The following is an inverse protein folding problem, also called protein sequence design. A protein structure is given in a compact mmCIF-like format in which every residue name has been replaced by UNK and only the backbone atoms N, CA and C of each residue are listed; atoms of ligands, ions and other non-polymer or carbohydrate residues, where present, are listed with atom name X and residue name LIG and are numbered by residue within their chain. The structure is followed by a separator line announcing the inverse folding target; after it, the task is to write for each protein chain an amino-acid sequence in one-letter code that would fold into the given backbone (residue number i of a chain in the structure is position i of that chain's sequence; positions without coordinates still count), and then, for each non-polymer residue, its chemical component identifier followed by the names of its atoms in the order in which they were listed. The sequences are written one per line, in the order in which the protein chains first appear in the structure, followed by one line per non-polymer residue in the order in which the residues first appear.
data_IF_690313937650
#
_entry.id   IF_690313937650
#
_cell.length_a   1.000
_cell.length_b   1.000
_cell.length_c   1.000
_cell.angle_alpha   90.00
_cell.angle_beta   90.00
_cell.angle_gamma   90.00
#
_symmetry.space_group_name_H-M   'P 1'
#
loop_
_entity.id
_entity.type
_entity.pdbx_description
1 polymer ?
#
# COMPACT_ATOMS: atom_id res chain seq x y z
N UNK A 1 -12.93 1.58 -8.81
CA UNK A 1 -11.89 2.16 -8.17
C UNK A 1 -12.10 4.25 -8.46
N UNK A 2 -11.81 4.71 -9.93
CA UNK A 2 -11.94 6.10 -10.18
C UNK A 2 -12.76 6.63 -9.47
N UNK A 3 -14.10 6.48 -9.46
CA UNK A 3 -15.11 7.06 -8.32
C UNK A 3 -14.92 7.09 -6.96
N UNK A 4 -14.32 6.24 -6.20
CA UNK A 4 -13.59 6.43 -4.78
C UNK A 4 -12.70 7.65 -4.51
N UNK A 5 -11.68 7.37 -5.37
CA UNK A 5 -10.52 8.42 -5.05
C UNK A 5 -11.22 9.73 -5.45
N UNK A 6 -12.08 10.20 -6.18
CA UNK A 6 -12.38 11.69 -6.49
C UNK A 6 -13.37 11.42 -5.03
N UNK A 7 -14.27 10.22 -4.66
CA UNK A 7 -15.36 10.38 -3.73
C UNK A 7 -14.71 10.98 -2.31
N UNK A 8 -12.94 10.61 -1.96
CA UNK A 8 -12.70 10.50 -0.63
C UNK A 8 -12.01 12.35 -0.91
N UNK A 9 -11.01 12.51 -1.56
CA UNK A 9 -11.00 13.61 -2.27
C UNK A 9 -11.75 14.49 -2.04
N UNK A 10 -12.98 14.91 -2.63
CA UNK A 10 -13.73 15.81 -2.52
C UNK A 10 -14.56 15.57 -1.27
N UNK A 11 -15.14 14.72 -0.34
CA UNK A 11 -15.82 15.13 0.75
C UNK A 11 -15.27 13.71 1.59
N UNK A 12 -14.35 13.42 1.91
CA UNK A 12 -13.37 12.66 3.21
C UNK A 12 -12.83 13.68 4.13
N UNK A 13 -12.97 13.83 5.18
CA UNK A 13 -12.17 14.55 6.02
C UNK A 13 -10.74 13.94 6.64
N UNK A 14 -9.77 13.93 5.96
CA UNK A 14 -8.47 13.36 5.66
C UNK A 14 -7.34 14.48 5.07
N UNK A 15 -6.29 14.44 6.05
CA UNK A 15 -5.08 15.31 5.41
C UNK A 15 -4.19 14.22 4.56
N UNK A 16 -4.52 12.70 4.15
CA UNK A 16 -3.68 11.77 3.37
C UNK A 16 -4.81 11.00 2.57
N UNK A 17 -4.65 10.87 1.32
CA UNK A 17 -5.36 9.74 0.56
C UNK A 17 -4.34 8.52 0.16
N UNK A 18 -3.69 7.64 0.83
CA UNK A 18 -3.08 6.40 0.22
C UNK A 18 -3.68 5.78 -0.72
N UNK A 19 -3.00 4.73 -1.09
CA UNK A 19 -3.76 3.39 -1.95
C UNK A 19 -2.60 2.65 -2.40
N UNK A 20 -2.93 1.06 -2.58
CA UNK A 20 -2.67 0.26 -2.78
C UNK A 20 -3.26 -0.46 -4.36
N UNK A 21 -2.10 -0.35 -5.30
CA UNK A 21 -2.79 -0.90 -6.71
C UNK A 21 -1.57 -1.91 -7.07
N UNK A 22 -1.04 -2.55 -6.25
CA UNK A 22 -0.51 -4.02 -6.48
C UNK A 22 -0.77 -4.92 -6.04
N UNK A 23 -0.81 -5.76 -6.39
CA UNK A 23 -0.64 -7.37 -5.35
C UNK A 23 0.27 -8.28 -6.58
N UNK A 24 0.49 -9.06 -5.82
CA UNK A 24 1.89 -10.13 -6.74
C UNK A 24 1.12 -10.63 -7.80
N UNK A 25 0.06 -10.80 -7.64
CA UNK A 25 -0.77 -10.87 -9.05
C UNK A 25 -0.03 -9.93 -10.37
N UNK A 26 -0.22 -8.81 -10.18
CA UNK A 26 -0.59 -7.94 -11.10
C UNK A 26 1.30 -7.72 -10.99
N UNK A 27 1.95 -7.53 -9.99
CA UNK A 27 3.03 -7.39 -10.32
C UNK A 27 4.45 -8.24 -11.18
N UNK A 28 3.91 -9.73 -11.08
CA UNK A 28 4.21 -10.61 -12.01
C UNK A 28 4.09 -9.80 -13.20
N UNK A 29 3.08 -10.07 -13.56
CA UNK A 29 2.62 -9.26 -15.28
C UNK A 29 2.92 -8.31 -15.37
N UNK A 30 3.47 -7.28 -14.96
CA UNK A 30 4.15 -6.00 -14.93
C UNK A 30 5.66 -6.20 -15.08
N UNK A 31 6.06 -6.89 -14.30
CA UNK A 31 7.72 -7.68 -14.43
C UNK A 31 7.93 -8.03 -15.79
N UNK A 32 6.91 -9.16 -16.31
CA UNK A 32 6.82 -9.26 -17.74
C UNK A 32 7.22 -8.29 -18.50
N UNK A 33 5.96 -7.45 -18.63
CA UNK A 33 6.02 -6.45 -19.27
C UNK A 33 7.50 -5.35 -19.82
N UNK A 34 7.88 -5.19 -18.27
CA UNK A 34 9.21 -4.64 -18.24
C UNK A 34 10.49 -5.25 -19.02
N UNK A 35 10.37 -6.55 -18.42
CA UNK A 35 11.67 -7.06 -19.69
C UNK A 35 11.26 -7.17 -20.58
N UNK A 36 10.54 -7.34 -21.03
CA UNK A 36 10.52 -7.74 -22.60
C UNK A 36 10.48 -6.48 -23.76
N UNK A 37 10.28 -5.35 -22.62
CA UNK A 37 10.75 -3.64 -22.98
C UNK A 37 12.52 -4.02 -23.39
N UNK A 38 12.94 -4.26 -22.09
CA UNK A 38 14.52 -4.32 -22.34
C UNK A 38 14.62 -4.99 -23.01
N UNK A 39 14.53 -5.84 -23.26
CA UNK A 39 14.87 -6.94 -24.25
C UNK A 39 14.54 -6.81 -25.90
N UNK A 40 13.53 -5.93 -25.97
CA UNK A 40 13.04 -5.16 -27.60
C UNK A 40 12.58 -3.98 -26.77
N UNK A 41 13.58 -2.66 -27.38
CA UNK A 41 13.30 -1.52 -26.79
C UNK A 41 12.52 -1.28 -28.14
N UNK A 42 12.29 -1.55 -29.05
CA UNK A 42 11.17 -1.39 -30.27
C UNK A 42 10.04 -1.96 -30.31
N UNK A 43 9.44 -2.58 -29.39
CA UNK A 43 8.48 -2.92 -29.21
C UNK A 43 7.28 -1.56 -28.53
N UNK A 44 6.34 -2.06 -29.19
CA UNK A 44 5.10 -0.69 -28.94
C UNK A 44 4.42 -1.98 -27.81
N UNK A 45 4.94 -1.85 -26.41
CA UNK A 45 4.60 -2.71 -24.94
C UNK A 45 3.98 -1.58 -24.41
N UNK A 46 2.92 -1.93 -23.58
CA UNK A 46 2.18 -1.03 -22.83
C UNK A 46 3.03 -0.66 -21.20
N UNK A 47 2.86 0.31 -20.85
CA UNK A 47 3.27 0.43 -19.70
C UNK A 47 3.22 0.00 -18.81
N UNK A 48 4.36 -0.83 -17.48
CA UNK A 48 4.46 -1.56 -16.49
C UNK A 48 3.85 -1.05 -15.45
N UNK A 49 3.11 -0.01 -15.61
CA UNK A 49 2.30 0.85 -14.24
C UNK A 49 1.08 0.95 -14.33
N UNK A 50 0.53 1.70 -13.26
CA UNK A 50 -1.13 0.78 -13.34
C UNK A 50 -1.75 2.26 -13.95
N UNK A 51 -2.24 1.80 -15.05
CA UNK A 51 -3.02 3.07 -15.70
C UNK A 51 -4.22 3.78 -15.50
N UNK A 52 -5.11 2.96 -14.70
CA UNK A 52 -6.08 2.84 -13.92
C UNK A 52 -6.54 3.83 -13.30
N UNK A 53 -4.62 4.13 -12.06
CA UNK A 53 -4.33 5.36 -11.49
C UNK A 53 -4.75 6.44 -11.73
N UNK A 54 -4.04 6.71 -13.07
CA UNK A 54 -4.20 8.53 -14.01
C UNK A 54 -5.21 8.85 -14.32
N UNK A 55 -6.35 7.77 -14.33
CA UNK A 55 -7.77 8.32 -15.03
C UNK A 55 -8.57 8.64 -13.07
N UNK A 56 -7.68 8.16 -12.43
CA UNK A 56 -8.58 7.84 -10.98
C UNK A 56 -7.95 9.56 -10.50
N UNK A 57 -6.53 9.58 -10.70
CA UNK A 57 -6.20 10.96 -10.36
C UNK A 57 -6.60 12.12 -11.07
N UNK A 58 -6.40 11.98 -12.49
CA UNK A 58 -6.92 13.45 -13.04
C UNK A 58 -8.31 13.46 -12.71
N UNK A 59 -9.35 13.05 -12.41
CA UNK A 59 -10.62 13.04 -11.83
C UNK A 59 -10.67 13.30 -10.08
N UNK A 60 -9.86 13.31 -9.50
CA UNK A 60 -9.55 13.74 -8.11
C UNK A 60 -8.81 14.78 -7.67
N UNK A 61 -7.91 15.02 -8.95
CA UNK A 61 -7.11 16.32 -8.77
C UNK A 61 -7.39 17.83 -8.20
N UNK A 62 -8.65 17.86 -8.75
CA UNK A 62 -8.98 19.50 -8.53
C UNK A 62 -9.29 19.75 -6.99
N UNK A 63 -9.85 18.83 -6.15
CA UNK A 63 -10.36 18.60 -5.02
C UNK A 63 -9.29 18.09 -3.96
N UNK A 64 -8.35 17.23 -4.65
CA UNK A 64 -6.77 17.47 -4.12
C UNK A 64 -6.10 18.89 -3.97
N UNK A 65 -5.79 19.43 -5.03
CA UNK A 65 -5.31 20.65 -5.44
C UNK A 65 -5.96 21.98 -4.23
N UNK A 66 -7.73 21.49 -4.50
CA UNK A 66 -8.31 22.68 -3.31
C UNK A 66 -8.00 22.88 -2.00
N UNK A 67 -7.94 21.31 -1.59
CA UNK A 67 -8.21 20.91 0.12
C UNK A 67 -6.56 20.57 0.70
N UNK A 68 -5.39 20.94 -0.40
CA UNK A 68 -3.68 20.39 -0.17
C UNK A 68 -3.76 18.80 0.86
N UNK A 69 -5.06 17.84 -0.17
CA UNK A 69 -4.68 16.49 0.54
C UNK A 69 -3.58 15.77 -0.22
N UNK A 70 -2.46 15.30 0.52
CA UNK A 70 -1.70 14.41 0.73
C UNK A 70 -1.54 13.04 -0.04
N UNK A 71 -0.63 12.55 -1.21
CA UNK A 71 -1.05 11.11 -1.42
C UNK A 71 -0.23 10.11 -1.45
N UNK A 72 0.01 8.78 -1.42
CA UNK A 72 0.91 8.10 -1.43
C UNK A 72 0.38 6.94 -2.19
N UNK A 73 0.86 6.43 -3.96
CA UNK A 73 0.33 5.36 -3.92
C UNK A 73 1.43 4.34 -4.85
N UNK A 74 1.75 3.06 -4.54
CA UNK A 74 2.57 2.21 -5.64
C UNK A 74 1.98 1.89 -7.01
N UNK A 75 1.36 3.10 -7.52
CA UNK A 75 0.92 2.38 -8.94
C UNK A 75 2.10 2.73 -9.67
N UNK A 76 3.15 3.03 -9.59
CA UNK A 76 4.33 3.13 -10.46
C UNK A 76 4.59 1.56 -10.77
N UNK A 77 4.06 0.47 -10.40
CA UNK A 77 4.69 -1.07 -10.41
C UNK A 77 6.06 -1.22 -10.74
N UNK A 78 6.17 -1.73 -11.90
CA UNK A 78 7.53 -1.85 -12.44
C UNK A 78 8.49 -0.55 -13.03
N UNK A 79 6.92 0.65 -13.57
CA UNK A 79 7.48 1.68 -14.13
C UNK A 79 7.65 3.16 -13.61
N UNK A 80 7.70 3.12 -12.00
CA UNK A 80 7.35 4.55 -11.43
C UNK A 80 7.63 5.61 -11.78
N UNK A 81 8.88 5.91 -12.90
CA UNK A 81 9.69 6.90 -13.91
C UNK A 81 8.13 7.32 -14.75
N UNK A 82 8.04 6.61 -15.71
CA UNK A 82 7.16 6.85 -16.42
C UNK A 82 5.59 7.09 -15.94
N UNK A 83 5.13 6.52 -14.95
CA UNK A 83 3.98 7.15 -14.04
C UNK A 83 4.63 8.75 -13.50
N UNK A 84 5.16 8.85 -13.15
CA UNK A 84 5.59 10.55 -12.71
C UNK A 84 5.35 11.28 -13.81
N UNK A 85 6.20 11.07 -14.88
CA UNK A 85 6.05 11.76 -16.37
C UNK A 85 5.01 11.90 -16.74
N UNK A 86 3.95 10.80 -16.42
CA UNK A 86 2.31 11.04 -16.87
C UNK A 86 1.60 11.77 -15.83
N UNK A 87 1.83 11.48 -14.58
CA UNK A 87 0.98 12.63 -13.73
C UNK A 87 2.00 13.98 -13.50
N UNK A 88 2.88 14.17 -13.60
CA UNK A 88 3.42 15.37 -13.73
C UNK A 88 2.72 16.09 -14.73
N UNK A 89 3.01 15.54 -16.10
CA UNK A 89 1.89 16.08 -17.29
C UNK A 89 0.61 16.71 -17.05
N UNK A 90 0.12 15.90 -16.55
CA UNK A 90 -1.83 16.32 -15.83
C UNK A 90 -1.69 17.32 -15.08
N UNK A 91 -0.75 17.23 -14.04
CA UNK A 91 -0.67 18.25 -12.74
C UNK A 91 -0.19 20.16 -13.83
N UNK A 92 0.85 20.09 -14.30
CA UNK A 92 1.29 21.05 -14.81
C UNK A 92 -0.28 21.34 -16.18
N UNK A 93 -0.89 20.46 -17.37
CA UNK A 93 -1.79 20.78 -17.81
C UNK A 93 -2.87 21.36 -16.72
N UNK A 94 -2.93 21.33 -15.74
CA UNK A 94 -3.83 21.53 -14.77
C UNK A 94 -3.48 23.01 -13.81
N UNK A 95 -2.31 23.59 -14.34
CA UNK A 95 -2.20 24.80 -13.31
C UNK A 95 -2.06 24.68 -11.67
N UNK A 96 -1.88 23.61 -11.42
CA UNK A 96 -1.97 23.47 -10.09
C UNK A 96 0.17 23.41 -9.71
N UNK A 97 -0.03 23.83 -8.22
CA UNK A 97 1.27 23.69 -8.06
C UNK A 97 1.40 22.83 -7.15
N UNK A 98 0.65 21.41 -7.04
CA UNK A 98 1.08 20.16 -6.45
C UNK A 98 2.56 19.52 -6.61
N UNK A 99 3.20 19.05 -6.19
CA UNK A 99 4.45 18.56 -6.09
C UNK A 99 4.66 17.26 -6.32
N UNK A 100 4.81 16.16 -7.51
CA UNK A 100 5.01 15.13 -7.62
C UNK A 100 6.64 14.78 -7.25
N UNK A 101 6.60 13.43 -6.52
CA UNK A 101 7.76 12.98 -6.08
C UNK A 101 7.77 11.50 -6.43
N UNK A 102 8.34 10.35 -7.06
CA UNK A 102 9.01 9.23 -7.14
C UNK A 102 10.04 8.35 -6.43
N UNK A 103 9.56 7.15 -5.88
CA UNK A 103 11.10 6.44 -4.99
C UNK A 103 11.26 5.37 -6.08
N UNK A 104 13.00 5.22 -6.04
CA UNK A 104 13.38 4.05 -6.34
C UNK A 104 14.03 2.92 -5.87
N UNK A 105 14.44 2.31 -6.02
CA UNK A 105 15.57 1.22 -5.50
C UNK A 105 14.57 -0.25 -5.31
N UNK A 106 13.44 -0.44 -5.70
CA UNK A 106 13.03 -1.56 -5.53
C UNK A 106 13.56 -2.67 -6.40
N UNK A 107 13.45 -2.22 -7.86
CA UNK A 107 14.37 -3.01 -8.61
C UNK A 107 15.83 -3.54 -8.35
N UNK A 108 15.76 -4.91 -8.35
CA UNK A 108 17.23 -5.67 -7.66
C UNK A 108 17.40 -6.76 -8.46
N UNK A 109 17.25 -6.82 -9.41
CA UNK A 109 17.39 -8.14 -10.22
C UNK A 109 18.99 -8.30 -10.10
N UNK A 110 19.72 -7.34 -10.46
CA UNK A 110 21.67 -7.38 -10.17
C UNK A 110 22.22 -7.72 -9.18
N UNK A 111 21.34 -6.79 -8.44
CA UNK A 111 21.71 -7.26 -6.64
C UNK A 111 21.52 -9.02 -6.41
N UNK A 112 20.45 -9.19 -6.41
CA UNK A 112 20.14 -10.67 -6.55
C UNK A 112 21.22 -11.62 -7.03
N UNK A 113 21.36 -11.40 -8.54
CA UNK A 113 22.33 -12.41 -8.84
C UNK A 113 23.76 -11.95 -8.73
N UNK A 114 24.19 -11.21 -8.12
CA UNK A 114 25.28 -11.14 -7.54
C UNK A 114 25.73 -11.97 -6.67
N UNK A 115 24.31 -11.54 -5.15
CA UNK A 115 24.33 -12.34 -4.33
C UNK A 115 24.39 -14.29 -3.82
N UNK A 116 23.46 -14.19 -5.27
CA UNK A 116 23.44 -15.45 -5.20
C UNK A 116 24.74 -16.03 -6.14
N UNK A 117 25.80 -15.15 -7.01
CA UNK A 117 26.95 -15.58 -7.58
C UNK A 117 28.06 -16.00 -6.14
N UNK A 118 28.00 -15.06 -5.03
CA UNK A 118 29.02 -14.71 -3.70
C UNK A 118 28.45 -15.67 -2.99
N UNK A 119 27.34 -16.56 -3.39
CA UNK A 119 26.98 -17.72 -2.35
C UNK A 119 25.90 -17.58 -1.55
N UNK A 120 25.49 -16.45 -1.57
CA UNK A 120 23.72 -16.24 -0.60
C UNK A 120 23.11 -17.05 -0.86
N UNK A 121 22.66 -17.63 0.12
CA UNK A 121 21.43 -19.27 -0.10
C UNK A 121 20.16 -18.00 0.16
N UNK A 122 19.49 -18.02 -0.95
CA UNK A 122 18.03 -17.61 -1.13
C UNK A 122 17.01 -18.74 -0.74
N UNK A 123 16.47 -18.31 -0.08
CA UNK A 123 14.96 -19.59 0.42
C UNK A 123 13.75 -18.41 0.36
N UNK A 124 12.92 -19.46 -0.61
CA UNK A 124 11.27 -18.84 -0.45
C UNK A 124 10.60 -18.99 0.87
N UNK A 125 9.89 -18.07 1.11
CA UNK A 125 9.34 -17.93 2.43
C UNK A 125 8.54 -18.57 2.75
N UNK A 126 7.65 -19.60 1.92
CA UNK A 126 6.58 -20.45 1.89
C UNK A 126 7.02 -21.62 1.81
N UNK A 127 7.65 -21.95 0.72
CA UNK A 127 8.11 -23.48 0.59
C UNK A 127 9.64 -23.88 1.31
N UNK A 128 10.28 -22.82 1.71
CA UNK A 128 11.56 -23.31 2.20
C UNK A 128 12.41 -23.52 1.00
N UNK A 129 12.06 -24.09 -0.24
CA UNK A 129 12.83 -24.50 -1.35
C UNK A 129 14.35 -22.96 -1.45
N UNK A 130 15.11 -23.47 -1.86
CA UNK A 130 16.13 -23.04 -2.32
C UNK A 130 16.01 -22.47 -3.46
N UNK A 131 16.69 -21.37 -3.88
CA UNK A 131 16.91 -20.52 -5.32
C UNK A 131 17.54 -21.73 -6.39
N UNK A 132 18.67 -22.21 -5.69
CA UNK A 132 19.82 -23.51 -6.77
C UNK A 132 18.20 -24.76 -7.18
N UNK A 133 17.34 -24.94 -6.41
CA UNK A 133 16.26 -25.78 -6.38
C UNK A 133 15.06 -24.95 -7.25
N UNK A 134 15.51 -24.41 -7.70
CA UNK A 134 13.87 -23.78 -8.10
C UNK A 134 13.81 -23.64 -9.30
N UNK A 135 15.11 -23.93 -10.03
CA UNK A 135 15.08 -24.50 -11.65
C UNK A 135 14.44 -23.05 -12.80
N UNK A 136 14.19 -21.92 -11.92
CA UNK A 136 14.04 -21.30 -13.44
C UNK A 136 15.06 -20.12 -13.19
N UNK A 137 14.95 -19.27 -14.21
CA UNK A 137 15.49 -17.95 -14.40
C UNK A 137 15.03 -16.93 -14.24
N UNK A 138 15.06 -15.68 -13.65
CA UNK A 138 14.27 -14.18 -13.20
C UNK A 138 14.06 -13.63 -14.09
N UNK A 139 13.53 -13.09 -14.55
CA UNK A 139 13.56 -11.75 -15.24
C UNK A 139 13.26 -10.89 -15.06
N UNK A 140 12.91 -10.39 -14.05
CA UNK A 140 12.65 -9.32 -12.90
C UNK A 140 12.54 -9.28 -11.35
N UNK A 141 13.05 -8.59 -10.82
CA UNK A 141 13.00 -8.14 -9.44
C UNK A 141 12.99 -7.20 -8.81
N UNK A 142 11.58 -7.50 -7.61
CA UNK A 142 11.73 -6.51 -6.89
C UNK A 142 11.60 -6.25 -5.25
N UNK A 143 12.38 -5.43 -4.49
CA UNK A 143 12.52 -5.85 -3.10
C UNK A 143 11.33 -5.01 -2.77
N UNK A 144 10.75 -5.58 -1.01
CA UNK A 144 9.84 -4.28 -0.67
C UNK A 144 10.01 -3.40 0.18
N UNK A 145 10.53 -2.29 -0.23
CA UNK A 145 10.68 -0.87 0.19
C UNK A 145 10.24 -1.04 1.44
N UNK A 146 10.61 -0.13 2.79
CA UNK A 146 9.41 0.32 3.56
C UNK A 146 9.42 1.86 3.56
N UNK A 147 8.77 2.48 4.69
CA UNK A 147 7.95 3.55 4.54
C UNK A 147 9.10 4.90 4.68
N UNK A 148 10.02 4.65 4.54
CA UNK A 148 11.26 5.87 5.37
C UNK A 148 11.43 6.63 3.38
N UNK A 149 11.26 6.30 2.61
CA UNK A 149 11.45 6.97 1.45
C UNK A 149 10.05 8.10 1.15
N UNK A 150 8.81 7.32 1.51
CA UNK A 150 7.72 8.23 1.36
C UNK A 150 7.34 9.24 2.34
N UNK A 151 8.12 9.31 3.90
CA UNK A 151 7.64 9.87 5.06
C UNK A 151 9.32 11.42 4.24
N UNK A 152 10.47 10.72 3.55
CA UNK A 152 11.52 11.33 3.39
C UNK A 152 10.85 12.81 2.20
N UNK A 153 10.23 12.07 1.29
CA UNK A 153 9.74 12.81 0.27
C UNK A 153 8.69 14.15 0.91
N UNK A 154 7.54 13.67 1.19
CA UNK A 154 6.76 14.38 1.85
C UNK A 154 7.30 15.10 2.95
N UNK A 155 8.91 15.07 3.49
CA UNK A 155 9.50 15.90 4.38
C UNK A 155 10.62 16.87 3.28
N UNK A 156 10.55 16.59 1.66
CA UNK A 156 11.04 17.59 1.37
C UNK A 156 10.06 18.35 0.16
N UNK A 157 8.98 18.27 0.79
CA UNK A 157 7.46 19.20 -0.12
C UNK A 157 7.42 18.51 -1.04
N UNK A 158 7.03 16.86 -1.32
CA UNK A 158 5.80 16.43 -2.17
C UNK A 158 4.40 16.77 -1.31
N UNK A 159 3.41 16.59 -2.46
CA UNK A 159 2.87 16.55 -2.20
C UNK A 159 1.66 15.51 -2.82
N UNK A 160 2.02 14.97 -3.85
CA UNK A 160 2.45 13.39 -4.09
C UNK A 160 3.05 12.71 -3.93
N UNK A 161 3.44 11.25 -3.93
CA UNK A 161 4.38 10.37 -3.60
C UNK A 161 3.56 9.06 -4.58
N UNK A 162 4.78 8.47 -5.77
CA UNK A 162 4.71 6.92 -6.28
C UNK A 162 5.76 6.63 -6.35
N UNK A 163 5.28 5.45 -6.39
CA UNK A 163 6.29 4.34 -6.37
C UNK A 163 5.97 2.93 -6.65
N UNK A 164 7.07 2.10 -7.27
CA UNK A 164 7.35 0.68 -7.28
C UNK A 164 6.64 -0.01 -6.61
N UNK A 165 7.31 -0.96 -5.65
CA UNK A 165 7.39 -1.90 -4.66
C UNK A 165 7.41 -1.23 -3.62
N UNK A 166 6.99 -1.43 -2.45
CA UNK A 166 6.77 -1.26 -1.24
C UNK A 166 6.41 -2.10 -0.42
N UNK A 167 6.31 -2.71 0.64
CA UNK A 167 5.14 -3.20 1.97
C UNK A 167 4.22 -2.55 2.14
N UNK A 168 3.25 -3.30 1.39
CA UNK A 168 1.86 -2.80 1.62
C UNK A 168 1.37 -1.62 2.40
N UNK A 169 1.94 -1.74 3.81
CA UNK A 169 1.11 -0.81 4.50
C UNK A 169 2.18 0.42 4.54
N UNK A 170 3.35 0.20 3.90
CA UNK A 170 4.47 0.89 4.14
C UNK A 170 3.63 3.07 3.70
N UNK A 171 3.13 3.31 2.78
CA UNK A 171 2.38 4.34 2.61
C UNK A 171 1.78 4.84 3.68
N UNK A 172 0.74 4.30 4.19
CA UNK A 172 0.58 5.03 5.64
C UNK A 172 1.63 5.33 6.60
N UNK A 173 2.08 3.83 6.90
CA UNK A 173 3.23 4.14 7.67
C UNK A 173 3.84 5.45 7.62
N UNK A 174 4.51 6.21 6.39
CA UNK A 174 5.40 6.78 5.45
C UNK A 174 4.15 8.18 5.59
N UNK A 175 2.93 8.27 5.76
CA UNK A 175 2.30 9.07 5.97
C UNK A 175 2.04 9.68 7.25
N UNK A 176 2.04 8.87 8.42
CA UNK A 176 1.81 8.85 9.49
C UNK A 176 3.42 9.21 10.08
N UNK A 177 4.47 8.94 9.93
CA UNK A 177 5.60 9.04 10.40
C UNK A 177 6.04 10.49 9.82
N UNK A 178 5.91 10.81 8.88
CA UNK A 178 6.00 12.39 8.60
C UNK A 178 4.86 13.03 9.42
N UNK A 179 3.66 13.04 9.57
CA UNK A 179 2.83 13.69 9.93
C UNK A 179 3.18 14.02 11.63
N UNK A 180 3.74 13.36 12.29
CA UNK A 180 3.68 12.95 13.64
C UNK A 180 5.37 12.98 13.91
N UNK A 181 5.89 13.14 13.05
CA UNK A 181 7.44 13.42 13.51
C UNK A 181 8.72 12.14 13.73
N UNK A 182 7.75 11.00 13.72
CA UNK A 182 8.56 9.90 13.73
C UNK A 182 9.60 9.33 13.07
N UNK A 183 11.10 9.06 14.12
CA UNK A 183 11.90 8.50 13.93
C UNK A 183 11.98 6.86 12.85
N UNK A 184 12.29 6.56 12.55
CA UNK A 184 12.66 5.12 11.88
C UNK A 184 12.55 4.26 13.07
N UNK A 185 13.49 4.47 14.60
CA UNK A 185 13.60 3.33 15.32
C UNK A 185 12.37 3.97 16.57
N UNK A 186 11.33 4.19 16.30
CA UNK A 186 9.87 4.78 17.33
C UNK A 186 8.85 3.53 16.62
N UNK A 187 9.38 1.90 17.49
CA UNK A 187 8.75 0.50 16.65
C UNK A 187 7.81 0.56 17.37
N UNK A 188 7.22 1.41 18.13
CA UNK A 188 5.98 0.79 19.14
C UNK A 188 4.64 2.34 17.99
N UNK A 189 5.34 3.36 17.98
CA UNK A 189 4.08 4.21 17.08
C UNK A 189 4.22 3.40 15.49
N UNK A 190 5.37 2.84 14.73
CA UNK A 190 5.59 1.93 13.89
C UNK A 190 4.52 0.70 13.66
N UNK A 191 4.32 0.16 14.80
CA UNK A 191 3.87 -1.04 14.86
C UNK A 191 2.28 -0.85 15.08
N UNK A 192 2.11 0.22 16.10
CA UNK A 192 0.48 1.01 15.97
C UNK A 192 -0.40 1.16 14.50
N UNK A 193 0.53 1.93 14.00
CA UNK A 193 0.27 2.71 12.29
C UNK A 193 0.29 1.53 11.56
N UNK A 194 1.25 0.67 11.45
CA UNK A 194 1.42 -1.08 10.73
C UNK A 194 0.06 -1.82 10.92
N UNK A 195 -0.52 -1.75 12.06
CA UNK A 195 -1.89 -2.41 12.32
C UNK A 195 -3.05 -1.53 11.74
N UNK A 196 -3.03 -0.26 12.12
CA UNK A 196 -3.81 0.56 11.66
C UNK A 196 -4.38 0.64 10.06
N UNK A 197 -2.97 0.41 9.15
CA UNK A 197 -2.98 0.40 8.00
C UNK A 197 -3.55 -1.46 7.70
N UNK A 198 -2.96 -2.29 7.89
CA UNK A 198 -4.12 -3.61 7.76
C UNK A 198 -5.25 -3.35 7.80
N UNK A 199 -5.40 -2.55 8.61
CA UNK A 199 -7.27 -2.62 8.74
C UNK A 199 -7.96 -1.90 7.86
N UNK A 200 -7.33 -0.72 7.03
CA UNK A 200 -7.79 0.23 6.03
C UNK A 200 -7.65 -0.62 4.71
N UNK A 201 -6.80 -1.34 4.78
CA UNK A 201 -6.50 -2.12 3.44
C UNK A 201 -7.51 -3.04 2.59
N UNK A 202 -7.36 -3.21 1.56
CA UNK A 202 -8.54 -4.15 1.22
C UNK A 202 -9.86 -3.39 0.96
N UNK A 203 -9.89 -2.25 0.46
CA UNK A 203 -10.70 -1.30 0.26
C UNK A 203 -11.94 -1.39 1.61
N UNK A 204 -12.84 -2.42 1.37
CA UNK A 204 -13.96 -2.21 1.92
C UNK A 204 -13.85 -3.48 3.02
N UNK A 205 -12.94 -3.98 3.14
CA UNK A 205 -13.67 -4.88 4.81
C UNK A 205 -13.75 -5.08 5.58
N UNK A 206 -12.70 -4.18 6.33
CA UNK A 206 -13.08 -3.26 7.60
C UNK A 206 -14.54 -2.41 7.74
N UNK A 207 -15.20 -2.30 6.83
CA UNK A 207 -16.43 -1.64 6.51
C UNK A 207 -17.47 -3.44 6.08
N UNK A 208 -17.40 -3.98 6.17
CA UNK A 208 -18.04 -4.80 5.96
C UNK A 208 -17.63 -6.18 5.06
N UNK A 209 -17.08 -5.78 3.93
CA UNK A 209 -16.78 -6.25 2.85
C UNK A 209 -16.29 -7.69 2.97
N UNK A 210 -15.67 -7.93 3.22
CA UNK A 210 -15.40 -9.47 3.85
C UNK A 210 -15.72 -9.99 5.63
N UNK A 211 -16.23 -9.39 5.51
CA UNK A 211 -17.42 -9.86 7.11
C UNK A 211 -18.44 -10.90 6.63
N UNK A 212 -17.75 -12.35 8.14
CA UNK A 212 -19.29 -13.10 7.82
C UNK A 212 -20.32 -12.77 7.89
N UNK A 213 -20.55 -12.08 8.96
CA UNK A 213 -21.39 -11.54 9.57
C UNK A 213 -22.50 -10.22 8.69
N UNK A 214 -21.97 -10.48 6.89
CA UNK A 214 -22.61 -9.23 5.95
C UNK A 214 -23.70 -9.16 6.00
N UNK A 215 -24.89 -10.52 6.35
CA UNK A 215 -26.55 -9.46 6.69
C UNK A 215 -26.59 -8.87 7.18
N UNK A 216 -26.02 -8.54 8.45
CA UNK A 216 -26.48 -7.57 9.42
C UNK A 216 -25.50 -6.33 9.10
N UNK A 217 -24.67 -6.40 8.08
CA UNK A 217 -24.12 -4.67 7.40
C UNK A 217 -25.17 -3.56 6.90
N UNK A 218 -25.46 -2.76 7.20
CA UNK A 218 -26.43 -1.65 6.71
C UNK A 218 -25.75 -1.64 5.28
N UNK A 219 -27.65 -1.19 4.29
CA UNK A 219 -27.42 -1.85 3.14
C UNK A 219 -27.73 -0.40 2.92
N UNK A 220 -26.77 0.16 1.66
CA UNK A 220 -27.21 1.22 0.90
C UNK A 220 -28.05 1.32 -0.58
N UNK A 221 -28.32 2.39 -1.16
CA UNK A 221 -28.68 1.70 -2.47
C UNK A 221 -27.64 1.88 -3.83
N UNK A 222 -26.11 2.46 -3.03
CA UNK A 222 -25.08 1.80 -3.85
C UNK A 222 -24.71 0.65 -3.69
N UNK A 223 -24.34 -0.53 -4.66
CA UNK A 223 -23.57 -1.84 -4.16
C UNK A 223 -22.22 -1.13 -3.41
N UNK A 224 -21.75 0.10 -3.29
CA UNK A 224 -20.24 0.14 -2.96
C UNK A 224 -20.83 0.38 -1.26
N UNK A 225 -19.82 -0.42 -0.55
CA UNK A 225 -19.43 0.24 0.91
C UNK A 225 -18.97 1.63 0.97
N UNK A 226 -19.37 2.42 2.47
CA UNK A 226 -18.61 3.13 2.88
C UNK A 226 -17.12 2.63 2.85
N UNK A 227 -15.62 3.49 2.94
CA UNK A 227 -14.44 3.46 2.85
C UNK A 227 -14.24 3.50 3.94
N UNK A 228 -13.05 3.37 4.79
CA UNK A 228 -12.51 3.49 5.59
C UNK A 228 -11.64 4.27 6.28
N UNK A 229 -11.29 4.84 7.28
CA UNK A 229 -10.48 5.96 7.82
C UNK A 229 -9.96 5.67 8.76
N UNK A 230 -8.39 5.86 8.75
CA UNK A 230 -7.76 5.81 10.21
C UNK A 230 -7.20 6.45 10.49
N UNK A 231 -7.44 7.16 11.80
CA UNK A 231 -7.53 8.44 12.83
C UNK A 231 -5.81 8.25 13.99
N UNK A 232 -5.36 8.30 13.45
CA UNK A 232 -3.87 7.50 13.78
C UNK A 232 -3.18 8.93 14.95
N UNK A 233 -3.33 9.38 15.86
CA UNK A 233 -2.55 9.97 17.03
C UNK A 233 -0.73 9.60 16.94
N UNK A 234 -0.53 10.88 17.72
CA UNK A 234 1.24 10.77 18.01
C UNK A 234 1.32 10.09 18.38
N UNK A 235 0.83 8.82 19.43
CA UNK A 235 1.60 7.99 20.46
C UNK A 235 1.35 6.17 19.44
N UNK A 236 0.65 6.70 17.98
CA UNK A 236 0.79 5.75 17.09
C UNK A 236 -0.89 4.79 17.67
N UNK A 237 -1.60 5.36 18.88
CA UNK A 237 -2.79 4.58 18.59
C UNK A 237 -3.74 5.29 18.03
N UNK A 238 -4.70 4.53 17.38
CA UNK A 238 -5.58 4.84 16.18
C UNK A 238 -6.97 4.25 16.47
N UNK A 239 -8.02 5.21 15.79
CA UNK A 239 -9.44 5.16 15.31
C UNK A 239 -9.38 4.34 14.00
N UNK A 240 -10.28 3.41 13.57
CA UNK A 240 -11.19 3.09 12.81
C UNK A 240 -12.35 3.51 12.43
N UNK A 241 -12.42 4.11 11.27
CA UNK A 241 -13.93 5.34 11.22
C UNK A 241 -14.92 5.16 10.05
N UNK A 242 -15.66 5.27 9.78
CA UNK A 242 -16.23 5.15 8.50
C UNK A 242 -16.50 6.36 7.74
N UNK A 243 -16.06 6.56 6.94
CA UNK A 243 -16.27 7.55 5.70
C UNK A 243 -18.09 7.23 5.18
N UNK A 244 -18.97 7.93 5.85
CA UNK A 244 -20.32 8.04 5.37
C UNK A 244 -20.54 8.90 3.59
N UNK A 245 -20.16 8.04 2.75
CA UNK A 245 -20.73 8.62 1.26
C UNK A 245 -22.44 8.62 0.94
N UNK A 246 -22.59 9.30 0.21
CA UNK A 246 -24.26 9.48 0.03
C UNK A 246 -24.45 8.08 -0.64
N UNK A 247 -25.41 7.35 -0.31
CA UNK A 247 -26.33 6.22 -0.87
C UNK A 247 -25.41 5.03 -0.64
N UNK A 248 -24.62 4.94 0.18
CA UNK A 248 -23.60 3.99 0.32
C UNK A 248 -23.72 2.79 1.66
N UNK A 249 -23.60 2.03 1.54
CA UNK A 249 -23.92 1.26 2.83
C UNK A 249 -22.66 0.94 3.87
N UNK A 250 -22.20 -0.13 4.61
CA UNK A 250 -21.27 -0.80 5.58
C UNK A 250 -21.30 0.19 6.85
N UNK A 251 -20.82 -0.38 7.92
CA UNK A 251 -19.94 -0.35 9.03
C UNK A 251 -19.00 -0.52 9.79
N UNK A 252 -18.32 0.35 10.37
CA UNK A 252 -17.21 0.04 10.74
C UNK A 252 -17.57 -0.77 12.54
N UNK A 253 -17.28 -1.91 13.24
CA UNK A 253 -17.28 -2.28 14.09
C UNK A 253 -16.35 -2.87 14.70
N UNK A 254 -16.37 -3.27 16.37
CA UNK A 254 -15.41 -4.08 16.88
C UNK A 254 -15.66 -5.52 15.90
N UNK A 255 -16.73 -6.21 15.66
CA UNK A 255 -16.16 -7.39 15.25
C UNK A 255 -16.10 -7.22 13.52
N UNK A 256 -16.24 -5.81 12.74
CA UNK A 256 -15.30 -6.24 11.43
C UNK A 256 -13.83 -5.78 11.53
N UNK A 257 -13.82 -5.15 12.38
CA UNK A 257 -12.33 -5.15 12.87
C UNK A 257 -11.17 -6.10 13.22
N UNK A 258 -12.25 -6.63 14.06
CA UNK A 258 -11.93 -8.11 14.19
C UNK A 258 -11.39 -9.33 13.03
N UNK A 259 -12.47 -9.28 12.09
CA UNK A 259 -12.81 -9.95 10.69
C UNK A 259 -10.72 -9.43 10.20
N UNK A 260 -11.07 -8.22 10.06
CA UNK A 260 -9.82 -7.54 9.21
C UNK A 260 -8.51 -8.00 10.01
N UNK A 261 -8.58 -7.70 11.20
CA UNK A 261 -7.27 -8.10 11.90
C UNK A 261 -6.48 -9.10 11.81
N UNK A 262 -7.45 -10.03 11.60
CA UNK A 262 -7.51 -11.98 11.68
C UNK A 262 -7.07 -12.22 10.00
N UNK A 263 -7.11 -11.20 8.99
CA UNK A 263 -7.23 -11.74 7.70
C UNK A 263 -5.65 -11.77 7.49
N UNK A 264 -5.02 -12.37 6.44
CA UNK A 264 -3.88 -12.66 6.10
C UNK A 264 -2.45 -12.87 7.58
N UNK A 265 -3.02 -12.46 8.57
CA UNK A 265 -2.37 -12.90 9.55
C UNK A 265 -1.91 -14.02 10.16
N UNK A 266 -0.41 -14.64 10.14
CA UNK A 266 0.09 -15.93 10.78
C UNK A 266 0.67 -16.12 11.67
N UNK A 267 -0.07 -16.07 12.59
CA UNK A 267 0.18 -16.35 14.08
C UNK A 267 0.42 -14.73 14.78
N UNK A 268 1.00 -14.55 15.69
CA UNK A 268 1.36 -13.31 16.16
C UNK A 268 2.60 -12.15 16.45
N UNK A 269 3.40 -12.51 15.15
CA UNK A 269 4.35 -11.78 14.31
C UNK A 269 3.42 -11.02 13.17
N UNK A 270 3.67 -10.20 13.13
CA UNK A 270 3.30 -9.96 11.89
C UNK A 270 4.45 -8.50 11.07
N UNK A 271 5.26 -9.25 10.19
CA UNK A 271 6.54 -9.01 9.49
C UNK A 271 6.13 -7.98 8.80
N UNK A 272 6.59 -6.39 8.75
CA UNK A 272 6.95 -5.69 7.84
C UNK A 272 8.00 -4.83 8.20
N UNK A 273 8.80 -4.41 6.47
CA UNK A 273 10.28 -3.46 6.09
C UNK A 273 10.35 -2.91 7.39
N UNK A 274 9.60 -2.16 7.93
CA UNK A 274 9.57 -1.55 9.27
C UNK A 274 10.05 -1.58 10.73
N UNK A 275 9.08 -2.19 11.10
CA UNK A 275 8.66 -3.02 12.11
C UNK A 275 7.72 -4.53 11.97
N UNK A 276 8.35 -4.81 13.45
CA UNK A 276 7.72 -6.67 13.70
C UNK A 276 6.31 -5.76 14.52
N UNK A 277 5.18 -5.69 14.04
CA UNK A 277 3.63 -5.59 15.23
C UNK A 277 3.46 -7.22 15.68
N UNK A 278 3.40 -7.01 17.20
CA UNK A 278 3.04 -8.33 17.62
C UNK A 278 1.58 -8.16 18.54
N UNK A 279 0.84 -9.16 18.05
CA UNK A 279 -1.05 -9.09 17.70
C UNK A 279 -1.88 -9.70 18.78
N UNK A 280 -0.72 -10.50 19.81
CA UNK A 280 -1.37 -11.29 20.56
C UNK A 280 -2.00 -10.63 21.66
N UNK A 281 -2.11 -9.30 21.99
CA UNK A 281 -2.98 -9.07 23.35
C UNK A 281 -3.25 -7.40 22.18
N UNK A 282 -3.48 -7.00 21.07
CA UNK A 282 -4.36 -6.00 20.53
C UNK A 282 -5.69 -6.33 21.90
N UNK A 283 -5.73 -5.03 21.48
CA UNK A 283 -7.55 -4.56 22.24
C UNK A 283 -8.10 -3.48 21.07
N UNK A 284 -9.64 -4.20 20.70
CA UNK A 284 -10.33 -3.16 20.03
C UNK A 284 -11.13 -3.51 20.41
N UNK A 285 -11.74 -2.20 20.88
CA UNK A 285 -13.32 -1.54 21.49
C UNK A 285 -14.11 -0.70 21.40
N UNK A 286 -15.25 -0.71 21.10
CA UNK A 286 -15.94 0.18 20.57
C UNK A 286 -15.88 1.87 20.62
N UNK A 287 -15.87 2.84 20.24
CA UNK A 287 -15.63 3.68 20.52
C UNK A 287 -16.54 4.82 20.61
N UNK A 288 -18.03 4.51 19.82
CA UNK A 288 -18.94 5.44 19.05
C UNK A 288 -19.35 4.83 18.10
N UNK A 289 -20.43 5.09 17.45
CA UNK A 289 -21.18 4.66 15.92
C UNK A 289 -19.93 4.29 14.90
N UNK A 290 -19.87 3.53 14.15
CA UNK A 290 -18.88 3.84 13.37
C UNK A 290 -17.09 3.72 13.41
N UNK A 291 -17.24 4.10 14.76
CA UNK A 291 -16.16 4.25 15.15
C UNK A 291 -15.11 3.18 16.30
N UNK A 292 -13.99 3.01 16.26
CA UNK A 292 -13.28 1.94 16.69
C UNK A 292 -12.28 2.21 17.27
N UNK A 293 -11.81 2.05 18.25
CA UNK A 293 -10.65 2.42 19.19
C UNK A 293 -9.65 0.71 19.21
N UNK A 294 -8.30 1.05 18.65
CA UNK A 294 -7.42 -0.21 18.65
C UNK A 294 -6.18 -0.02 19.56
N UNK A 295 -5.65 -0.37 19.82
CA UNK A 295 -4.22 0.07 21.15
C UNK A 295 -3.87 -1.49 21.62
N UNK A 296 -3.09 -1.31 22.33
CA UNK A 296 -1.88 -2.34 23.01
C UNK A 296 -1.38 -3.31 21.91
N UNK A 297 -0.66 -2.77 21.00
CA UNK A 297 -0.09 -3.75 20.18
C UNK A 297 1.43 -3.79 20.49
N UNK A 298 1.87 -4.67 20.29
CA UNK A 298 3.44 -4.64 21.10
C UNK A 298 4.46 -4.76 19.56
N UNK A 299 5.51 -5.01 19.93
CA UNK A 299 6.69 -4.46 18.86
C UNK A 299 8.16 -5.06 18.98
N UNK A 300 8.39 -5.87 17.59
CA UNK A 300 10.13 -5.86 18.02
C UNK A 300 10.44 -5.40 16.67
N UNK A 301 12.16 -4.91 16.80
CA UNK A 301 12.63 -4.89 15.52
C UNK A 301 12.54 -5.10 13.97
N UNK A 302 12.93 -4.44 13.01
CA UNK A 302 12.18 -5.08 11.80
C UNK A 302 13.25 -6.29 11.40
N UNK A 303 13.13 -7.39 10.48
CA UNK A 303 13.71 -7.96 9.90
C UNK A 303 15.31 -7.77 9.94
N UNK A 304 16.39 -8.28 9.80
CA UNK A 304 17.37 -8.59 9.23
C UNK A 304 17.46 -8.48 7.85
N UNK A 305 16.67 -8.86 6.84
CA UNK A 305 16.53 -9.30 5.69
C UNK A 305 15.18 -8.72 4.67
N UNK A 306 15.58 -8.05 3.94
CA UNK A 306 14.38 -7.70 2.83
C UNK A 306 13.31 -9.03 2.05
N UNK A 307 12.11 -8.54 1.76
CA UNK A 307 11.64 -9.57 0.95
C UNK A 307 11.66 -8.99 -0.37
N UNK A 308 11.90 -10.36 -1.23
CA UNK A 308 12.31 -9.79 -2.54
C UNK A 308 11.01 -10.56 -2.84
N UNK A 309 10.68 -10.19 -4.45
CA UNK A 309 9.54 -11.18 -5.52
C UNK A 309 10.44 -11.27 -6.32
N UNK A 310 10.53 -12.56 -7.17
CA UNK A 310 11.22 -12.79 -8.71
C UNK A 310 10.30 -13.47 -9.48
N UNK A 311 10.31 -12.81 -10.62
CA UNK A 311 8.93 -12.93 -11.83
C UNK A 311 10.00 -13.85 -12.80
N UNK A 312 9.50 -14.67 -13.46
CA UNK A 312 9.42 -15.74 -14.32
C UNK A 312 8.28 -15.82 -15.39
N UNK A 313 9.39 -16.24 -16.45
CA UNK A 313 8.61 -16.97 -17.40
C UNK A 313 7.74 -17.99 -17.09
N UNK A 314 6.71 -17.70 -16.33
CA UNK A 314 5.36 -19.41 -15.95
C UNK A 314 4.91 -20.08 -17.53
N UNK A 315 5.09 -19.98 -18.21
CA UNK A 315 4.21 -20.40 -19.64
C UNK A 315 2.90 -19.67 -20.03
N UNK A 316 2.06 -20.63 -20.59
CA UNK A 316 0.86 -19.68 -21.12
C UNK A 316 -0.29 -20.48 -20.46
N UNK A 317 -1.02 -19.55 -20.36
CA UNK A 317 -2.38 -20.04 -20.37
C UNK A 317 -3.35 -19.52 -20.98
N UNK A 318 -4.40 -20.56 -21.31
CA UNK A 318 -5.01 -20.86 -22.34
C UNK A 318 -6.68 -19.82 -22.04
#
# INVERSE_FOLDING_TARGET
MVENLAELAKNADVDFIVGDWQSEYNMAARGMIKAQRYESPNIDAAPAFEQQFVDSFQSALPDLAARKIKMAVNAGACDTELLYQSIQKIVEDSGTDLRVAWIEGDEVLDAVQQFVSEGTKLRNITTGQSFQEWGHSPVYAQCYLGSRGISQAFTNGADIVLYGRVADAAPTMGAAAYWHGWSSTQYQELAHALIAVHLIECSYYVTGGNYIGFKTIPQGKSPLLNLPIARIQSDGTFFIECHHSKDRGGQVSVNTCRSQLLYELQGKRYYNSDVVAIVDQVKVEQAGPDSVFVHNIGFEKPPPTTKVGLTVPGGYQA
#
